data_IF_551811852249
#
_entry.id   IF_551811852249
#
_cell.length_a   1.000
_cell.length_b   1.000
_cell.length_c   1.000
_cell.angle_alpha   90.00
_cell.angle_beta   90.00
_cell.angle_gamma   90.00
#
_symmetry.space_group_name_H-M   'P 1'
#
loop_
_entity.id
_entity.type
_entity.pdbx_description
1 polymer ?
#
# COMPACT_ATOMS: atom_id res chain seq x y z
N UNK A 1 12.24 -10.59 27.44
CA UNK A 1 12.38 -11.08 26.54
C UNK A 1 11.94 -10.29 25.03
N UNK A 2 10.84 -9.75 25.24
CA UNK A 2 10.51 -9.15 23.79
C UNK A 2 11.30 -7.91 23.39
N UNK A 3 12.26 -6.86 24.55
CA UNK A 3 13.11 -6.17 23.92
C UNK A 3 14.37 -6.29 23.66
N UNK A 4 14.48 -8.11 24.31
CA UNK A 4 15.50 -8.59 23.24
C UNK A 4 15.27 -9.31 22.25
N UNK A 5 14.66 -9.92 21.83
CA UNK A 5 14.37 -10.25 20.65
C UNK A 5 13.95 -8.93 19.99
N UNK A 6 13.76 -8.23 20.11
CA UNK A 6 13.61 -6.45 18.90
C UNK A 6 15.21 -6.19 18.98
N UNK A 7 16.05 -5.83 20.06
CA UNK A 7 17.33 -5.50 19.74
C UNK A 7 18.19 -6.44 18.77
N UNK A 8 17.66 -7.80 19.01
CA UNK A 8 18.47 -9.17 18.43
C UNK A 8 17.63 -8.82 16.84
N UNK A 9 16.93 -8.70 16.52
CA UNK A 9 16.68 -9.09 15.44
C UNK A 9 16.84 -7.26 14.27
N UNK A 10 16.79 -6.59 15.38
CA UNK A 10 17.10 -5.28 14.76
C UNK A 10 18.98 -5.31 14.25
N UNK A 11 19.59 -6.06 15.38
CA UNK A 11 20.94 -6.42 14.97
C UNK A 11 21.05 -7.34 13.92
N UNK A 12 20.45 -8.14 13.48
CA UNK A 12 20.47 -9.21 12.45
C UNK A 12 20.07 -8.45 11.38
N UNK A 13 19.07 -7.29 11.32
CA UNK A 13 18.50 -6.79 9.87
C UNK A 13 19.34 -6.05 9.72
N UNK A 14 20.51 -5.13 10.53
CA UNK A 14 21.43 -4.07 10.55
C UNK A 14 22.43 -5.03 9.57
N UNK A 15 23.03 -5.70 10.14
CA UNK A 15 24.10 -6.85 9.80
C UNK A 15 23.93 -7.34 8.41
N UNK A 16 22.53 -8.08 7.96
CA UNK A 16 22.16 -8.26 6.74
C UNK A 16 22.11 -7.13 5.59
N UNK A 17 21.75 -5.88 6.33
CA UNK A 17 21.70 -4.38 4.97
C UNK A 17 23.21 -4.16 4.93
N UNK A 18 24.13 -4.57 5.66
CA UNK A 18 25.60 -3.93 5.93
C UNK A 18 26.41 -5.23 5.21
N UNK A 19 26.10 -6.17 5.07
CA UNK A 19 26.75 -7.22 4.04
C UNK A 19 26.09 -6.61 2.58
N UNK A 20 25.25 -6.45 2.66
CA UNK A 20 24.83 -6.46 1.11
C UNK A 20 25.34 -5.08 0.60
N UNK A 21 25.46 -3.77 1.09
CA UNK A 21 25.85 -2.46 1.13
C UNK A 21 27.33 -3.19 0.52
N UNK A 22 28.48 -4.27 1.11
CA UNK A 22 29.74 -4.12 0.98
C UNK A 22 29.50 -5.21 -0.08
N UNK A 23 28.99 -5.89 -0.37
CA UNK A 23 28.74 -6.70 -2.09
C UNK A 23 28.64 -5.86 -3.05
N UNK A 24 27.96 -4.54 -3.09
CA UNK A 24 27.57 -3.92 -3.46
C UNK A 24 28.85 -2.76 -4.19
N UNK A 25 30.06 -2.66 -3.32
CA UNK A 25 30.97 -1.63 -3.12
C UNK A 25 31.11 -0.24 -2.52
N UNK A 26 29.82 -0.34 -1.30
CA UNK A 26 29.55 1.20 -1.29
C UNK A 26 30.75 1.52 0.29
N UNK A 27 31.11 2.65 0.49
CA UNK A 27 31.14 2.98 0.94
C UNK A 27 30.82 2.61 2.37
N UNK A 28 31.42 3.11 3.37
CA UNK A 28 31.09 2.92 5.26
C UNK A 28 29.91 3.73 5.52
N UNK A 29 29.95 4.97 4.95
CA UNK A 29 28.58 5.93 5.00
C UNK A 29 27.52 5.18 4.26
N UNK A 30 27.45 4.61 2.72
CA UNK A 30 26.74 4.15 2.33
C UNK A 30 26.08 2.20 3.19
N UNK A 31 27.22 1.72 3.94
CA UNK A 31 26.91 0.65 4.85
C UNK A 31 25.97 1.17 5.96
N UNK A 32 26.45 2.34 6.38
CA UNK A 32 25.63 2.65 7.22
C UNK A 32 24.18 2.97 7.64
N UNK A 33 23.98 3.53 6.49
CA UNK A 33 22.37 4.26 5.77
C UNK A 33 22.24 2.75 5.48
N UNK A 34 22.53 1.95 4.51
CA UNK A 34 22.08 0.78 4.11
C UNK A 34 21.25 -0.35 5.46
N UNK A 35 22.11 -0.41 6.13
CA UNK A 35 22.33 -1.37 7.45
C UNK A 35 21.04 -0.42 8.25
N UNK A 36 21.22 0.67 8.60
CA UNK A 36 19.74 1.32 9.17
C UNK A 36 18.40 1.11 8.92
N UNK A 37 18.80 1.38 7.42
CA UNK A 37 16.93 1.78 6.80
C UNK A 37 16.56 -0.04 6.85
N UNK A 38 17.45 -1.01 6.53
CA UNK A 38 16.95 -2.52 6.98
C UNK A 38 16.33 -2.92 8.45
N UNK A 39 17.65 -2.36 9.21
CA UNK A 39 16.84 -2.38 11.07
C UNK A 39 15.55 -1.74 11.64
N UNK A 40 15.72 -0.46 10.74
CA UNK A 40 14.50 0.13 11.70
C UNK A 40 13.15 0.25 10.09
N UNK A 41 13.44 0.17 8.88
CA UNK A 41 12.54 -0.26 8.15
C UNK A 41 11.42 -0.72 8.26
N UNK A 42 11.43 -1.97 8.79
CA UNK A 42 9.82 -2.52 9.08
C UNK A 42 9.29 -2.37 9.86
N UNK A 43 10.18 -1.78 11.18
CA UNK A 43 8.88 -1.27 11.92
C UNK A 43 8.24 0.07 11.69
N UNK A 44 9.45 0.92 11.59
CA UNK A 44 9.00 2.01 10.63
C UNK A 44 7.32 1.73 9.64
N UNK A 45 7.82 1.13 8.64
CA UNK A 45 6.37 0.97 7.63
C UNK A 45 5.37 0.17 8.70
N UNK A 46 5.80 -1.14 9.52
CA UNK A 46 4.61 -1.12 10.51
C UNK A 46 3.56 -0.19 11.47
N UNK A 47 4.53 1.05 11.80
CA UNK A 47 4.01 1.77 12.78
C UNK A 47 3.10 3.21 11.80
N UNK A 48 3.81 3.12 10.77
CA UNK A 48 2.90 3.69 9.51
C UNK A 48 1.58 3.42 8.37
N UNK A 49 1.57 1.97 9.05
CA UNK A 49 0.04 1.38 8.85
C UNK A 49 -0.64 1.02 9.41
N UNK A 50 -0.30 1.22 10.94
CA UNK A 50 -0.93 0.99 12.02
C UNK A 50 -2.18 1.99 12.24
N UNK A 51 -1.48 3.40 11.24
CA UNK A 51 -2.65 4.72 11.29
C UNK A 51 -3.33 4.83 10.33
N UNK A 52 -3.23 3.78 9.24
CA UNK A 52 -4.30 3.90 8.23
C UNK A 52 -5.46 3.23 8.42
N UNK A 53 -6.35 3.94 7.89
CA UNK A 53 -8.11 3.03 7.98
C UNK A 53 -8.27 1.52 8.03
N UNK A 54 -7.37 0.89 7.04
CA UNK A 54 -7.85 -0.38 6.72
C UNK A 54 -7.38 -1.07 7.86
N UNK A 55 -6.20 -0.73 8.69
CA UNK A 55 -5.56 -1.48 9.27
C UNK A 55 -6.19 -2.00 10.96
N UNK A 56 -7.51 -1.02 10.93
CA UNK A 56 -8.34 -0.79 11.88
C UNK A 56 -9.27 -1.31 12.22
N UNK A 57 -9.74 -1.66 10.88
CA UNK A 57 -11.06 -2.43 10.55
C UNK A 57 -10.52 -3.88 9.80
N UNK A 58 -10.80 -4.72 10.13
CA UNK A 58 -10.31 -6.22 9.00
C UNK A 58 -10.80 -6.60 7.88
N UNK A 59 -12.38 -6.13 8.07
CA UNK A 59 -13.53 -6.04 6.95
C UNK A 59 -12.54 -5.68 5.98
N UNK A 60 -11.96 -4.71 5.36
CA UNK A 60 -11.74 -4.40 4.35
C UNK A 60 -10.57 -5.41 3.32
N UNK A 61 -9.80 -5.54 4.50
CA UNK A 61 -8.72 -6.68 3.80
C UNK A 61 -9.40 -7.80 3.52
N UNK A 62 -10.44 -8.64 5.03
CA UNK A 62 -11.52 -9.40 4.19
C UNK A 62 -12.30 -9.27 2.93
N UNK A 63 -12.85 -8.32 2.20
CA UNK A 63 -13.48 -7.67 1.54
C UNK A 63 -13.05 -7.76 -0.06
N UNK A 64 -11.46 -7.06 0.53
CA UNK A 64 -10.46 -7.21 -1.11
C UNK A 64 -10.17 -9.00 -1.20
N UNK A 65 -9.97 -9.79 -0.41
CA UNK A 65 -9.40 -11.25 -0.24
C UNK A 65 -10.82 -11.79 -0.94
N UNK A 66 -11.63 -11.48 -0.29
CA UNK A 66 -12.95 -12.37 -0.83
C UNK A 66 -13.06 -12.04 -2.35
N UNK A 67 -12.89 -10.66 -2.78
CA UNK A 67 -13.13 -10.46 -4.24
C UNK A 67 -12.13 -11.00 -5.31
N UNK A 68 -10.98 -11.21 -4.57
CA UNK A 68 -9.68 -11.29 -5.11
C UNK A 68 -9.82 -13.05 -5.85
N UNK A 69 -10.04 -13.66 -4.54
CA UNK A 69 -10.56 -15.32 -4.67
C UNK A 69 -11.95 -15.34 -5.56
N UNK A 70 -13.11 -14.81 -5.48
CA UNK A 70 -14.05 -15.10 -6.16
C UNK A 70 -13.23 -14.46 -7.52
N UNK A 71 -12.89 -13.46 -7.87
CA UNK A 71 -12.67 -13.26 -9.17
C UNK A 71 -11.75 -13.83 -9.64
N UNK A 72 -10.65 -14.65 -9.32
CA UNK A 72 -10.18 -15.63 -9.86
C UNK A 72 -10.96 -17.08 -10.23
N UNK A 73 -11.84 -17.16 -9.09
CA UNK A 73 -12.22 -18.75 -9.59
C UNK A 73 -13.66 -18.48 -10.88
N UNK A 74 -13.98 -17.15 -11.03
CA UNK A 74 -14.97 -16.90 -11.61
C UNK A 74 -14.16 -16.14 -13.48
N UNK A 75 -13.11 -16.20 -13.32
CA UNK A 75 -11.97 -15.58 -14.22
C UNK A 75 -12.32 -16.18 -15.62
N UNK A 76 -12.10 -17.82 -15.86
CA UNK A 76 -12.41 -18.43 -16.42
C UNK A 76 -13.53 -18.53 -17.66
N UNK A 77 -14.92 -18.27 -16.93
CA UNK A 77 -16.06 -18.15 -17.80
C UNK A 77 -16.51 -16.72 -17.97
N UNK A 78 -15.62 -15.34 -16.92
CA UNK A 78 -15.69 -14.12 -17.30
C UNK A 78 -15.04 -13.48 -18.98
N UNK A 79 -13.68 -14.13 -18.69
CA UNK A 79 -12.87 -14.41 -19.56
C UNK A 79 -13.36 -14.37 -21.40
N UNK A 80 -14.77 -15.17 -21.57
CA UNK A 80 -15.08 -15.50 -22.58
C UNK A 80 -15.78 -14.50 -23.11
N UNK A 81 -16.88 -13.89 -22.36
CA UNK A 81 -17.73 -12.90 -22.37
C UNK A 81 -17.41 -11.31 -22.56
N UNK A 82 -15.99 -11.14 -22.10
CA UNK A 82 -15.77 -9.32 -21.69
C UNK A 82 -14.58 -9.00 -22.46
N UNK A 83 -15.35 -8.07 -23.65
CA UNK A 83 -13.67 -7.30 -23.66
C UNK A 83 -13.21 -6.62 -22.55
N UNK A 84 -11.92 -6.74 -22.60
CA UNK A 84 -11.39 -6.82 -20.92
C UNK A 84 -11.55 -5.24 -20.24
N UNK A 85 -12.08 -4.04 -21.53
CA UNK A 85 -11.72 -2.88 -21.05
C UNK A 85 -13.11 -1.77 -20.52
N UNK A 86 -13.87 -2.67 -20.93
CA UNK A 86 -15.61 -1.66 -20.38
C UNK A 86 -15.73 -1.99 -19.10
N UNK A 87 -15.83 -3.10 -18.11
CA UNK A 87 -16.14 -3.67 -16.99
C UNK A 87 -14.99 -3.18 -16.08
N UNK A 88 -13.62 -2.82 -16.13
CA UNK A 88 -12.73 -2.45 -14.58
C UNK A 88 -12.72 -1.26 -14.76
N UNK A 89 -13.36 -0.40 -16.03
CA UNK A 89 -13.86 1.11 -16.46
C UNK A 89 -14.77 1.39 -15.02
N UNK A 90 -15.91 0.49 -15.02
CA UNK A 90 -16.98 0.94 -14.07
C UNK A 90 -17.02 0.52 -12.67
N UNK A 91 -16.04 -0.64 -12.63
CA UNK A 91 -16.06 -1.07 -10.96
C UNK A 91 -14.76 -0.18 -10.52
N UNK A 92 -13.87 -0.14 -11.22
CA UNK A 92 -12.85 1.58 -10.97
C UNK A 92 -13.58 2.94 -10.57
N UNK A 93 -14.36 3.15 -11.59
CA UNK A 93 -15.41 4.49 -11.19
C UNK A 93 -16.53 4.13 -10.09
N UNK A 94 -16.81 3.05 -9.24
CA UNK A 94 -17.23 2.75 -8.24
C UNK A 94 -16.44 3.00 -7.19
N UNK A 95 -15.65 1.92 -7.35
CA UNK A 95 -14.67 2.09 -6.59
C UNK A 95 -13.57 3.45 -5.95
N UNK A 96 -13.54 4.37 -7.07
CA UNK A 96 -13.29 5.95 -6.77
C UNK A 96 -13.99 6.48 -6.34
N UNK A 97 -15.78 6.65 -6.63
CA UNK A 97 -16.69 7.44 -6.35
C UNK A 97 -16.81 6.95 -4.33
N UNK A 98 -16.96 5.58 -4.33
CA UNK A 98 -16.45 5.08 -2.69
C UNK A 98 -15.84 6.16 -2.39
N UNK A 99 -14.25 5.59 -2.41
CA UNK A 99 -13.35 6.35 -2.04
C UNK A 99 -12.93 7.80 -1.80
N UNK A 100 -13.33 8.36 -2.32
CA UNK A 100 -13.28 9.71 -2.62
C UNK A 100 -14.73 10.52 -1.31
N UNK A 101 -15.77 9.44 -1.21
CA UNK A 101 -16.59 10.28 -0.06
C UNK A 101 -16.17 9.57 1.17
N UNK A 102 -15.39 8.70 0.97
CA UNK A 102 -14.66 8.03 2.58
C UNK A 102 -13.09 9.04 2.94
N UNK A 103 -12.69 9.06 1.86
CA UNK A 103 -11.24 10.06 1.67
C UNK A 103 -11.60 11.49 2.78
N UNK A 104 -13.22 12.22 2.54
CA UNK A 104 -13.72 13.67 2.30
C UNK A 104 -14.31 13.57 3.92
N UNK A 105 -14.94 12.56 4.28
CA UNK A 105 -15.39 11.86 5.72
C UNK A 105 -14.44 12.16 6.36
N UNK A 106 -13.17 11.13 6.50
CA UNK A 106 -12.28 11.18 7.48
C UNK A 106 -11.33 12.92 7.38
N UNK A 107 -11.61 13.12 6.87
CA UNK A 107 -10.52 14.95 6.45
C UNK A 107 -11.45 16.05 7.17
N UNK A 108 -12.94 15.56 7.38
CA UNK A 108 -14.08 16.44 7.82
C UNK A 108 -14.21 15.66 9.48
N UNK A 109 -13.73 14.97 10.08
CA UNK A 109 -13.62 14.53 11.33
C UNK A 109 -12.46 14.46 11.92
N UNK A 110 -11.67 14.93 11.25
CA UNK A 110 -9.92 15.75 11.77
C UNK A 110 -10.13 17.02 12.14
N UNK A 111 -11.06 17.65 11.31
CA UNK A 111 -11.30 19.09 11.70
C UNK A 111 -10.44 20.31 10.77
N UNK A 112 -10.07 19.46 9.52
CA UNK A 112 -9.29 19.64 8.31
C UNK A 112 -9.88 20.84 7.57
N UNK A 113 -9.49 21.87 7.15
CA UNK A 113 -9.91 22.81 6.12
C UNK A 113 -10.30 22.16 5.01
N UNK A 114 -11.15 22.85 4.09
CA UNK A 114 -11.97 22.49 3.06
C UNK A 114 -10.90 22.09 1.76
N UNK A 115 -10.17 22.50 1.95
CA UNK A 115 -8.72 22.20 0.45
C UNK A 115 -8.38 20.99 1.11
N UNK A 116 -7.80 20.50 2.40
CA UNK A 116 -7.07 19.38 2.74
C UNK A 116 -8.14 17.96 2.19
N UNK A 117 -9.75 18.47 2.75
CA UNK A 117 -10.48 17.50 2.83
C UNK A 117 -10.70 16.78 1.42
N UNK A 118 -10.65 18.21 0.17
CA UNK A 118 -10.82 17.75 -1.37
C UNK A 118 -9.46 17.01 -1.57
N UNK A 119 -8.67 17.03 -1.02
CA UNK A 119 -7.08 16.61 -1.11
C UNK A 119 -7.15 15.22 -1.13
N UNK A 120 -7.62 15.20 0.48
CA UNK A 120 -7.85 14.19 1.23
C UNK A 120 -8.49 12.45 0.40
N UNK A 121 -9.75 13.06 0.06
CA UNK A 121 -10.82 12.42 -1.04
C UNK A 121 -10.13 12.06 -2.31
N UNK A 122 -9.22 12.81 -3.19
CA UNK A 122 -8.85 12.65 -4.34
C UNK A 122 -7.72 11.20 -3.72
N UNK A 123 -6.83 11.54 -3.09
CA UNK A 123 -5.86 10.83 -2.60
C UNK A 123 -6.25 9.61 -2.04
N UNK A 124 -6.85 9.50 -1.26
CA UNK A 124 -7.64 8.02 -1.01
C UNK A 124 -8.09 7.20 -2.06
N UNK A 125 -8.93 8.17 -2.81
CA UNK A 125 -9.28 7.37 -4.09
C UNK A 125 -8.41 6.55 -5.20
N UNK A 126 -7.50 8.14 -5.80
CA UNK A 126 -6.73 7.73 -6.86
C UNK A 126 -5.40 7.19 -6.51
N UNK A 127 -5.12 7.03 -5.34
CA UNK A 127 -3.43 6.43 -4.96
C UNK A 127 -3.91 4.48 -5.46
N UNK A 128 -5.04 3.85 -5.28
CA UNK A 128 -4.91 2.05 -5.31
C UNK A 128 -5.06 1.74 -6.48
N UNK A 129 -5.76 2.87 -7.26
CA UNK A 129 -5.87 2.88 -9.01
C UNK A 129 -4.53 3.03 -9.44
N UNK A 130 -3.67 3.96 -8.81
CA UNK A 130 -2.17 3.83 -9.39
C UNK A 130 -1.24 2.96 -9.03
N UNK A 131 -1.46 2.79 -7.28
CA UNK A 131 -0.34 1.60 -7.17
C UNK A 131 -0.97 0.01 -8.29
N UNK A 132 -2.19 -0.26 -8.64
CA UNK A 132 -2.26 -1.47 -8.82
C UNK A 132 -1.96 -1.13 -10.57
N UNK A 133 -2.05 -0.24 -11.36
CA UNK A 133 -1.02 -0.09 -12.40
C UNK A 133 0.03 -0.13 -12.71
N UNK A 134 1.26 0.52 -11.79
CA UNK A 134 2.03 0.36 -10.87
C UNK A 134 2.81 -0.99 -11.19
N UNK A 135 2.21 -1.71 -10.21
CA UNK A 135 2.58 -2.94 -9.85
C UNK A 135 2.09 -3.75 -11.31
N UNK A 136 1.32 -4.10 -11.97
CA UNK A 136 1.05 -4.24 -13.25
C UNK A 136 1.92 -3.80 -14.35
N UNK A 137 2.67 -3.13 -14.46
CA UNK A 137 3.50 -2.29 -15.24
C UNK A 137 2.52 -1.71 -16.53
N UNK A 138 1.61 -1.28 -16.01
CA UNK A 138 0.51 -0.61 -16.91
C UNK A 138 0.68 0.84 -16.92
N UNK A 139 1.08 1.93 -17.81
CA UNK A 139 0.52 3.27 -17.36
C UNK A 139 -0.70 3.46 -16.60
N UNK A 140 -0.93 4.14 -15.53
CA UNK A 140 -1.59 4.61 -14.44
C UNK A 140 -3.09 5.22 -15.18
N UNK A 141 -4.15 4.86 -15.35
CA UNK A 141 -5.07 5.67 -16.52
C UNK A 141 -5.49 6.83 -16.09
N UNK A 142 -4.94 7.61 -14.89
CA UNK A 142 -5.26 8.66 -14.67
C UNK A 142 -4.11 9.53 -14.80
N UNK A 143 -3.31 9.19 -15.87
CA UNK A 143 -2.25 9.89 -16.15
C UNK A 143 -2.35 10.00 -18.29
#
# INVERSE_FOLDING_TARGET
ILQALDVFGTAVFAFSGALKAGKKGMDIIGMMILASITAVGGGTLRDVLMMVFWMRTPLYIEISCITAVLTYYFWPKISQRFETSNFICTFDALGLAAFCVVGVQQAVERGLALTLCVVSGLMTATFGGIIRDVICGEQPRIM
#
